data_IF_184849359815
#
_entry.id   IF_184849359815
#
_cell.length_a   1.000
_cell.length_b   1.000
_cell.length_c   1.000
_cell.angle_alpha   90.00
_cell.angle_beta   90.00
_cell.angle_gamma   90.00
#
_symmetry.space_group_name_H-M   'P 1'
#
loop_
_entity.id
_entity.type
_entity.pdbx_description
1 polymer ?
#
# COMPACT_ATOMS: atom_id res chain seq x y z
N UNK A 1 37.90 -3.32 -2.98
CA UNK A 1 37.20 -3.95 -4.10
C UNK A 1 35.51 -4.43 -3.37
N UNK A 2 34.67 -3.29 -3.69
CA UNK A 2 33.35 -3.56 -3.39
C UNK A 2 32.51 -4.36 -4.01
N UNK A 3 31.59 -5.17 -4.20
CA UNK A 3 30.57 -5.61 -5.08
C UNK A 3 29.98 -4.15 -5.70
N UNK A 4 29.72 -4.19 -7.10
CA UNK A 4 29.45 -3.74 -7.85
C UNK A 4 28.30 -4.24 -8.55
N UNK A 5 27.38 -3.10 -8.23
CA UNK A 5 26.06 -3.71 -8.45
C UNK A 5 25.79 -3.90 -9.87
N UNK A 6 26.06 -4.74 -11.04
CA UNK A 6 26.03 -4.92 -12.11
C UNK A 6 24.88 -5.55 -12.68
N UNK A 7 24.45 -4.89 -13.32
CA UNK A 7 22.78 -5.51 -13.94
C UNK A 7 21.36 -4.94 -14.12
N UNK A 8 21.14 -4.04 -13.42
CA UNK A 8 19.88 -3.27 -13.56
C UNK A 8 19.91 -3.50 -15.81
N UNK A 9 19.30 -5.35 -15.84
CA UNK A 9 18.80 -5.40 -17.56
C UNK A 9 17.90 -3.98 -17.57
N UNK A 10 17.37 -3.82 -18.94
CA UNK A 10 16.72 -2.62 -19.32
C UNK A 10 15.16 -2.37 -18.39
N UNK A 11 15.10 -1.65 -17.24
CA UNK A 11 13.99 -1.42 -16.90
C UNK A 11 13.14 -1.01 -17.13
N UNK A 12 12.43 -1.88 -17.63
CA UNK A 12 11.32 -1.96 -19.06
C UNK A 12 9.62 -0.65 -18.21
N UNK A 13 9.76 -0.04 -18.54
CA UNK A 13 9.11 1.06 -17.68
C UNK A 13 7.65 0.64 -17.67
N UNK A 14 7.04 0.54 -16.57
CA UNK A 14 5.73 -0.04 -16.31
C UNK A 14 4.62 0.34 -17.50
N UNK A 15 4.83 1.71 -17.75
CA UNK A 15 3.81 1.89 -18.58
C UNK A 15 4.08 1.23 -19.95
N UNK A 16 5.09 0.90 -20.65
CA UNK A 16 5.72 -0.39 -21.50
C UNK A 16 5.14 -1.72 -21.25
N UNK A 17 5.39 -2.02 -20.28
CA UNK A 17 4.91 -3.09 -19.78
C UNK A 17 3.57 -3.58 -19.65
N UNK A 18 2.31 -2.81 -19.33
CA UNK A 18 1.22 -2.34 -18.99
C UNK A 18 0.45 -2.63 -20.70
N UNK A 19 1.46 -1.98 -21.29
CA UNK A 19 1.11 -1.83 -22.82
C UNK A 19 1.02 -3.26 -23.78
N UNK A 20 2.32 -4.06 -23.61
CA UNK A 20 3.02 -5.40 -23.52
C UNK A 20 1.97 -6.10 -23.06
N UNK A 21 1.43 -6.35 -21.89
CA UNK A 21 0.49 -7.23 -21.47
C UNK A 21 -0.99 -7.09 -21.89
N UNK A 22 -1.66 -5.81 -22.23
CA UNK A 22 -2.85 -5.75 -22.77
C UNK A 22 -2.66 -6.64 -23.93
N UNK A 23 -1.71 -6.56 -24.54
CA UNK A 23 -1.90 -7.53 -26.07
C UNK A 23 -1.25 -8.76 -25.81
N UNK A 24 -1.41 -9.30 -24.47
CA UNK A 24 -1.14 -10.80 -24.27
C UNK A 24 0.28 -11.12 -23.86
N UNK A 25 1.23 -10.20 -24.08
CA UNK A 25 2.59 -10.28 -23.69
C UNK A 25 2.81 -11.31 -21.99
N UNK A 26 3.01 -12.11 -21.82
CA UNK A 26 3.42 -13.12 -20.47
C UNK A 26 4.38 -12.46 -19.61
N UNK A 27 5.45 -12.21 -20.40
CA UNK A 27 6.74 -11.60 -20.06
C UNK A 27 6.16 -9.87 -19.66
N UNK A 28 5.58 -9.35 -20.33
CA UNK A 28 5.15 -7.79 -19.86
C UNK A 28 4.31 -7.87 -18.50
N UNK A 29 3.29 -9.10 -18.69
CA UNK A 29 2.41 -8.90 -17.79
C UNK A 29 3.34 -9.49 -16.45
N UNK A 30 4.36 -10.32 -16.04
CA UNK A 30 5.19 -10.46 -15.07
C UNK A 30 6.15 -9.51 -14.58
N UNK A 31 6.49 -8.23 -15.40
CA UNK A 31 6.49 -6.68 -14.80
C UNK A 31 5.63 -6.50 -13.95
N UNK A 32 4.20 -6.25 -14.50
CA UNK A 32 3.43 -5.95 -14.32
C UNK A 32 3.11 -6.39 -12.71
N UNK A 33 2.92 -7.52 -12.85
CA UNK A 33 2.59 -8.75 -11.29
C UNK A 33 3.97 -7.61 -10.37
N UNK A 34 5.18 -8.01 -10.95
CA UNK A 34 6.35 -8.05 -9.89
C UNK A 34 6.39 -6.03 -9.20
N UNK A 35 5.69 -5.26 -10.07
CA UNK A 35 6.04 -4.14 -9.77
C UNK A 35 4.74 -4.01 -9.01
N UNK A 36 3.88 -4.46 -8.84
CA UNK A 36 2.31 -3.81 -8.09
C UNK A 36 2.43 -5.34 -6.61
N UNK A 37 2.19 -6.14 -7.29
CA UNK A 37 1.81 -7.38 -5.98
C UNK A 37 2.33 -7.13 -4.71
N UNK A 38 3.66 -6.97 -4.68
CA UNK A 38 4.04 -6.23 -3.12
C UNK A 38 3.44 -5.59 -2.07
N UNK A 39 3.44 -4.13 -3.02
CA UNK A 39 2.35 -3.61 -2.33
C UNK A 39 0.99 -3.75 -2.47
N UNK A 40 0.89 -4.18 -3.28
CA UNK A 40 -1.38 -4.97 -3.11
C UNK A 40 -1.53 -5.77 -2.30
N UNK A 41 -0.10 -6.40 -1.96
CA UNK A 41 -0.81 -7.89 -1.00
C UNK A 41 -0.88 -6.95 0.36
N UNK A 42 0.34 -6.23 0.68
CA UNK A 42 0.52 -5.56 1.77
C UNK A 42 -0.89 -4.53 2.25
N UNK A 43 -1.35 -3.89 1.27
CA UNK A 43 -2.75 -3.29 1.14
C UNK A 43 -3.40 -4.17 1.59
N UNK A 44 -3.87 -5.21 0.84
CA UNK A 44 -5.25 -6.22 1.03
C UNK A 44 -4.94 -6.85 2.52
N UNK A 45 -3.66 -7.22 2.96
CA UNK A 45 -3.14 -7.93 4.44
C UNK A 45 -3.82 -6.47 5.31
N UNK A 46 -3.68 -5.47 5.46
CA UNK A 46 -4.22 -4.22 6.37
C UNK A 46 -5.57 -4.69 6.31
N UNK A 47 -6.76 -4.48 5.15
CA UNK A 47 -8.11 -4.85 5.30
C UNK A 47 -8.32 -6.01 5.74
N UNK A 48 -8.42 -7.13 5.19
CA UNK A 48 -8.62 -8.41 5.70
C UNK A 48 -7.47 -9.20 7.01
N UNK A 49 -6.35 -8.73 7.27
CA UNK A 49 -5.56 -9.55 7.85
C UNK A 49 -4.71 -10.87 7.09
N UNK A 50 -3.98 -11.40 7.49
CA UNK A 50 -2.99 -11.78 7.09
C UNK A 50 -3.49 -13.66 6.49
N UNK A 51 -4.18 -14.12 7.37
CA UNK A 51 -4.86 -15.22 6.75
C UNK A 51 -5.66 -15.36 5.72
N UNK A 52 -6.68 -14.25 5.27
CA UNK A 52 -7.01 -13.82 4.40
C UNK A 52 -6.76 -13.47 2.93
N UNK A 53 -5.69 -12.80 2.99
CA UNK A 53 -4.95 -11.94 2.14
C UNK A 53 -4.38 -12.24 1.27
N UNK A 54 -3.93 -13.69 1.03
CA UNK A 54 -3.88 -14.33 -0.30
C UNK A 54 -4.78 -14.88 -1.12
N UNK A 55 -5.41 -15.34 -0.36
CA UNK A 55 -6.62 -15.49 -1.18
C UNK A 55 -7.53 -14.40 -1.81
N UNK A 56 -7.62 -13.50 -1.47
CA UNK A 56 -8.47 -11.72 -2.15
C UNK A 56 -7.28 -11.35 -2.95
N UNK A 57 -6.38 -11.10 -2.27
CA UNK A 57 -5.15 -10.66 -3.55
C UNK A 57 -5.20 -12.02 -5.20
N UNK A 58 -5.13 -12.63 -4.63
CA UNK A 58 -5.43 -13.96 -6.00
C UNK A 58 -6.66 -13.67 -6.52
N UNK A 59 -7.69 -13.47 -6.13
CA UNK A 59 -8.82 -12.95 -6.46
C UNK A 59 -8.89 -11.71 -7.29
N UNK A 60 -8.41 -11.06 -6.77
CA UNK A 60 -8.09 -9.37 -7.50
C UNK A 60 -7.36 -9.86 -8.36
N UNK A 61 -6.00 -10.37 -8.52
CA UNK A 61 -5.16 -10.72 -9.34
C UNK A 61 -5.96 -11.58 -10.76
N UNK A 62 -7.04 -12.24 -10.53
CA UNK A 62 -7.73 -12.98 -11.73
C UNK A 62 -8.45 -11.84 -12.30
N UNK A 63 -9.19 -10.82 -11.55
CA UNK A 63 -10.09 -10.05 -11.83
C UNK A 63 -9.42 -8.89 -13.32
N UNK A 64 -7.87 -8.58 -12.48
CA UNK A 64 -7.09 -7.72 -12.99
C UNK A 64 -6.30 -7.95 -14.36
N UNK A 65 -6.29 -9.35 -14.25
CA UNK A 65 -5.58 -10.13 -15.80
C UNK A 65 -6.77 -10.16 -16.55
N UNK A 66 -7.83 -10.39 -16.14
CA UNK A 66 -9.11 -10.36 -17.21
C UNK A 66 -9.39 -8.94 -17.87
N UNK A 67 -9.25 -7.76 -17.14
CA UNK A 67 -9.81 -6.40 -17.32
C UNK A 67 -8.94 -5.82 -17.83
N UNK A 68 -7.24 -6.10 -17.70
CA UNK A 68 -6.32 -5.67 -18.01
C UNK A 68 -6.57 -5.16 -19.76
N UNK A 69 -6.66 -5.70 -20.69
CA UNK A 69 -6.68 -5.54 -22.28
C UNK A 69 -7.76 -4.30 -22.18
N UNK A 70 -8.88 -4.25 -21.49
CA UNK A 70 -9.66 -2.94 -21.44
C UNK A 70 -9.44 -1.70 -20.78
N UNK A 71 -8.10 -1.75 -20.50
CA UNK A 71 -7.83 -0.54 -18.92
C UNK A 71 -7.18 0.65 -20.13
N UNK A 72 -7.38 1.59 -19.51
CA UNK A 72 -7.31 2.79 -20.20
C UNK A 72 -6.47 3.84 -19.66
N UNK A 73 -5.72 3.55 -18.55
CA UNK A 73 -4.97 4.60 -17.77
C UNK A 73 -3.75 4.21 -18.27
N UNK A 74 -3.00 5.87 -18.05
CA UNK A 74 -1.46 5.73 -18.79
C UNK A 74 -0.71 6.10 -17.09
N UNK A 75 0.93 5.76 -16.96
CA UNK A 75 1.81 5.54 -16.30
C UNK A 75 1.64 4.83 -14.98
N UNK A 76 1.81 5.35 -14.20
CA UNK A 76 1.47 4.59 -12.60
C UNK A 76 -0.16 4.37 -12.44
N UNK A 77 -0.99 4.97 -13.09
CA UNK A 77 -2.65 4.92 -12.72
C UNK A 77 -2.98 3.24 -12.70
N UNK A 78 -2.08 2.49 -13.24
CA UNK A 78 -2.41 0.87 -13.27
C UNK A 78 -2.30 0.40 -11.85
N UNK A 79 -1.73 0.98 -10.96
CA UNK A 79 -1.51 0.72 -9.41
C UNK A 79 -2.60 1.13 -8.77
N UNK A 80 -3.25 2.19 -8.95
CA UNK A 80 -4.30 3.07 -8.64
C UNK A 80 -5.50 2.16 -8.85
N UNK A 81 -5.64 1.67 -10.08
CA UNK A 81 -6.68 0.84 -10.79
C UNK A 81 -6.80 -0.61 -9.95
N UNK A 82 -5.95 -0.77 -9.67
CA UNK A 82 -5.55 -2.47 -8.66
C UNK A 82 -6.15 -2.20 -7.43
N UNK A 83 -5.51 -1.16 -7.00
CA UNK A 83 -5.82 -0.95 -5.41
C UNK A 83 -7.49 -1.04 -5.41
N UNK A 84 -8.01 -0.81 -6.18
CA UNK A 84 -9.40 -0.24 -6.65
C UNK A 84 -9.90 -1.51 -6.34
N UNK A 85 -9.56 -2.30 -6.88
CA UNK A 85 -10.09 -3.84 -7.80
C UNK A 85 -10.28 -4.81 -6.17
N UNK A 86 -8.48 -4.71 -5.91
CA UNK A 86 -8.52 -5.41 -4.53
C UNK A 86 -9.26 -4.58 -3.82
N UNK A 87 -9.75 -3.16 -2.98
CA UNK A 87 -10.14 -2.96 -2.11
C UNK A 87 -11.87 -3.54 -1.86
N UNK A 88 -12.34 -3.65 -3.60
CA UNK A 88 -13.62 -3.39 -3.55
C UNK A 88 -14.03 -5.43 -3.27
N UNK A 89 -12.60 -6.28 -3.86
CA UNK A 89 -12.55 -7.69 -3.18
C UNK A 89 -12.75 -8.14 -1.35
N UNK A 90 -11.58 -7.07 -0.82
CA UNK A 90 -11.41 -7.17 0.23
C UNK A 90 -13.12 -7.14 0.93
N UNK A 91 -13.40 -5.66 0.70
CA UNK A 91 -14.67 -5.35 1.44
C UNK A 91 -16.13 -6.48 0.86
N UNK A 92 -16.06 -7.19 -0.46
CA UNK A 92 -16.97 -8.42 -0.71
C UNK A 92 -16.90 -9.47 0.18
N UNK A 93 -15.59 -10.01 0.59
CA UNK A 93 -14.62 -10.79 1.10
C UNK A 93 -15.31 -10.49 2.77
N UNK A 94 -15.20 -9.42 3.29
CA UNK A 94 -15.63 -8.75 4.41
C UNK A 94 -16.91 -9.17 4.83
N UNK A 95 -17.81 -8.61 4.44
CA UNK A 95 -19.10 -8.80 3.82
C UNK A 95 -19.79 -10.22 3.98
N UNK A 96 -19.26 -11.18 3.29
CA UNK A 96 -19.25 -12.23 2.92
C UNK A 96 -19.35 -13.04 4.28
N UNK A 97 -18.16 -12.92 4.99
CA UNK A 97 -18.07 -13.46 6.40
C UNK A 97 -19.30 -12.94 7.53
N UNK A 98 -19.54 -11.38 7.26
CA UNK A 98 -20.09 -10.64 8.32
C UNK A 98 -21.73 -11.83 8.15
N UNK A 99 -21.89 -12.44 6.58
CA UNK A 99 -23.16 -12.41 6.71
C UNK A 99 -23.25 -14.20 6.94
N UNK A 100 -22.28 -15.26 7.17
CA UNK A 100 -22.08 -16.40 8.26
C UNK A 100 -22.13 -16.52 9.14
N UNK A 101 -23.00 -16.06 10.10
CA UNK A 101 -23.18 -16.29 11.53
C UNK A 101 -22.19 -17.77 11.74
N UNK A 102 -20.68 -17.30 12.48
CA UNK A 102 -20.36 -18.68 12.63
C UNK A 102 -20.81 -18.46 13.99
N UNK A 103 -21.68 -19.95 14.65
CA UNK A 103 -22.56 -19.94 16.12
C UNK A 103 -21.52 -19.89 17.00
N UNK A 104 -21.30 -18.73 17.69
CA UNK A 104 -20.34 -18.11 18.69
C UNK A 104 -19.28 -17.27 18.37
N UNK A 105 -19.47 -16.09 18.58
CA UNK A 105 -19.01 -15.14 18.71
C UNK A 105 -19.54 -13.28 18.94
N UNK A 106 -19.83 -12.70 19.62
CA UNK A 106 -20.43 -11.25 19.51
C UNK A 106 -20.19 -10.46 19.03
N UNK A 107 -21.02 -9.57 18.25
CA UNK A 107 -20.75 -8.91 17.05
C UNK A 107 -20.15 -7.47 17.99
N UNK A 108 -19.05 -7.17 18.41
CA UNK A 108 -18.43 -5.77 18.48
C UNK A 108 -16.77 -6.09 18.50
N UNK A 109 -16.42 -6.30 17.44
CA UNK A 109 -14.73 -6.44 17.18
C UNK A 109 -14.38 -5.84 15.76
N UNK A 110 -14.46 -4.81 15.91
CA UNK A 110 -13.93 -4.00 14.78
C UNK A 110 -12.01 -4.75 14.67
N UNK A 111 -12.07 -5.08 13.88
CA UNK A 111 -9.86 -5.30 13.43
C UNK A 111 -8.98 -6.01 14.67
N UNK A 112 -10.01 -7.75 15.15
CA UNK A 112 -8.52 -7.46 15.72
C UNK A 112 -7.78 -8.55 15.14
N UNK A 113 -6.48 -8.79 15.11
CA UNK A 113 -5.61 -9.22 14.29
C UNK A 113 -4.70 -10.51 15.67
N UNK A 114 -5.26 -11.67 14.32
CA UNK A 114 -4.18 -12.64 15.29
C UNK A 114 -2.54 -12.83 15.79
N UNK A 115 -2.45 -13.30 17.13
CA UNK A 115 -1.26 -13.47 17.39
C UNK A 115 0.00 -14.03 16.87
N UNK A 116 1.23 -13.54 16.46
CA UNK A 116 2.51 -14.16 15.93
C UNK A 116 2.62 -15.08 15.94
N UNK A 117 3.52 -15.53 14.70
CA UNK A 117 3.93 -16.77 14.56
C UNK A 117 5.73 -16.45 14.28
N UNK A 118 6.48 -17.27 14.66
CA UNK A 118 8.21 -16.97 15.14
C UNK A 118 9.15 -17.35 13.87
N UNK A 119 9.91 -16.62 13.37
CA UNK A 119 11.42 -17.15 12.75
C UNK A 119 12.85 -16.59 12.67
N UNK A 120 13.24 -16.32 13.32
CA UNK A 120 14.65 -15.57 13.90
C UNK A 120 15.65 -15.34 12.90
N UNK A 121 15.78 -14.02 12.03
CA UNK A 121 16.81 -13.32 10.91
C UNK A 121 16.12 -12.91 9.93
N UNK A 122 15.01 -13.27 8.70
CA UNK A 122 14.27 -12.63 8.15
C UNK A 122 12.80 -11.68 8.94
N UNK A 123 12.59 -12.79 10.31
CA UNK A 123 11.80 -12.14 10.52
C UNK A 123 11.88 -11.04 11.29
N UNK A 124 13.06 -10.05 11.44
CA UNK A 124 13.04 -8.58 12.11
C UNK A 124 12.56 -7.64 11.13
N UNK A 125 13.25 -8.09 10.28
CA UNK A 125 12.44 -6.82 8.92
C UNK A 125 10.95 -7.56 8.60
N UNK A 126 10.31 -8.60 8.49
CA UNK A 126 9.09 -8.84 8.47
C UNK A 126 8.24 -8.38 9.74
N UNK A 127 8.84 -8.50 10.66
CA UNK A 127 7.99 -8.40 12.17
C UNK A 127 7.82 -6.53 12.28
N UNK A 128 8.86 -5.73 11.35
CA UNK A 128 9.21 -4.31 11.80
C UNK A 128 8.23 -4.19 10.88
N UNK A 129 7.44 -4.71 9.54
CA UNK A 129 6.56 -4.22 8.34
C UNK A 129 5.57 -4.72 9.21
N UNK A 130 5.30 -5.93 10.13
CA UNK A 130 4.25 -6.60 10.81
C UNK A 130 3.50 -5.56 11.67
N UNK A 131 4.62 -5.07 12.40
CA UNK A 131 4.47 -4.05 13.61
C UNK A 131 4.09 -2.69 12.97
N UNK A 132 4.10 -1.88 11.63
CA UNK A 132 4.06 -1.08 10.86
C UNK A 132 2.58 -1.51 10.49
N UNK A 133 2.33 -2.10 10.17
CA UNK A 133 0.92 -2.17 9.20
C UNK A 133 -0.24 -2.46 10.42
N UNK A 134 0.28 -3.23 11.61
CA UNK A 134 -1.00 -3.08 12.55
C UNK A 134 -0.64 -1.95 12.79
N UNK A 135 -0.15 -0.93 13.34
CA UNK A 135 -0.19 0.70 13.76
C UNK A 135 -0.96 1.35 12.62
N UNK A 136 -0.55 0.89 11.91
CA UNK A 136 -1.60 1.62 10.48
C UNK A 136 -2.94 1.46 10.84
N UNK A 137 -3.34 -0.13 11.07
CA UNK A 137 -4.54 -0.96 11.13
C UNK A 137 -5.17 0.09 12.70
N UNK A 138 -4.41 0.40 13.57
CA UNK A 138 -4.95 1.12 14.83
C UNK A 138 -5.28 2.30 14.66
N UNK A 139 -5.40 2.84 13.31
CA UNK A 139 -5.92 4.29 12.99
C UNK A 139 -7.21 4.29 13.12
N UNK A 140 -8.12 5.44 13.08
CA UNK A 140 -9.21 5.01 12.03
C UNK A 140 -9.92 5.12 11.21
N UNK A 141 -10.46 4.12 10.50
CA UNK A 141 -10.53 3.64 8.98
C UNK A 141 -9.98 3.86 8.54
N UNK A 142 -10.54 5.46 8.08
CA UNK A 142 -10.69 6.72 7.00
C UNK A 142 -9.07 7.37 6.75
N UNK A 143 -8.40 6.90 7.97
CA UNK A 143 -6.74 6.99 7.92
C UNK A 143 -6.14 6.39 7.45
N UNK A 144 -6.01 5.03 7.97
CA UNK A 144 -5.50 3.71 7.73
C UNK A 144 -5.51 3.30 6.19
N UNK A 145 -6.82 3.97 5.32
CA UNK A 145 -6.89 3.30 4.45
C UNK A 145 -6.37 4.77 3.27
N UNK A 146 -6.28 5.49 3.96
CA UNK A 146 -5.36 6.70 3.23
C UNK A 146 -3.98 6.77 3.12
N UNK A 147 -3.22 6.18 4.64
CA UNK A 147 -1.55 6.20 4.77
C UNK A 147 -1.79 4.81 3.67
N UNK A 148 -2.02 3.75 3.62
CA UNK A 148 -2.05 2.68 3.22
C UNK A 148 -1.98 3.03 1.85
N UNK A 149 -2.78 3.62 0.97
CA UNK A 149 -2.69 4.11 -0.55
C UNK A 149 -1.71 5.00 -0.82
N UNK A 150 -1.11 6.12 0.16
CA UNK A 150 -0.53 6.86 -0.23
C UNK A 150 0.92 6.34 0.10
N UNK A 151 1.13 5.50 0.66
CA UNK A 151 2.40 5.47 1.58
C UNK A 151 2.95 4.10 1.16
N UNK A 152 2.09 2.96 1.11
CA UNK A 152 2.22 1.40 0.83
C UNK A 152 2.07 1.23 -0.77
N UNK A 153 1.39 1.52 -1.10
CA UNK A 153 0.58 1.82 -2.94
C UNK A 153 0.97 2.74 -3.44
N UNK A 154 2.20 3.75 -3.08
CA UNK A 154 2.46 4.63 -3.56
C UNK A 154 1.47 6.07 -4.65
N UNK A 155 0.50 5.96 -3.81
CA UNK A 155 -0.52 6.66 -4.90
C UNK A 155 -0.45 8.32 -5.03
N UNK A 156 -0.82 8.82 -5.65
CA UNK A 156 -0.49 10.46 -5.39
C UNK A 156 -2.37 10.15 -5.01
N UNK A 157 -2.70 11.71 -4.54
CA UNK A 157 -3.72 11.45 -3.80
C UNK A 157 -4.87 11.92 -4.24
N UNK A 158 -5.02 11.95 -5.84
CA UNK A 158 -5.90 12.39 -6.35
C UNK A 158 -6.50 10.76 -7.13
N UNK A 159 -5.43 9.82 -7.15
CA UNK A 159 -5.34 8.63 -7.74
C UNK A 159 -6.35 7.71 -6.42
N UNK A 160 -5.95 7.86 -5.32
CA UNK A 160 -6.05 7.62 -4.09
C UNK A 160 -7.84 7.98 -3.50
N UNK A 161 -7.88 9.46 -3.56
CA UNK A 161 -8.90 9.87 -3.80
C UNK A 161 -10.07 8.93 -4.98
N UNK A 162 -9.53 8.68 -5.74
CA UNK A 162 -10.64 7.96 -7.16
C UNK A 162 -10.96 6.47 -6.28
N UNK A 163 -9.80 5.40 -5.49
CA UNK A 163 -9.68 4.58 -5.12
C UNK A 163 -11.11 4.79 -3.84
N UNK A 164 -10.60 5.31 -3.09
CA UNK A 164 -11.53 5.69 -1.98
C UNK A 164 -12.42 6.35 -1.96
N UNK A 165 -13.19 7.11 -3.34
CA UNK A 165 -14.72 7.65 -3.71
C UNK A 165 -14.89 9.11 -2.93
N UNK A 166 -13.66 9.95 -2.37
CA UNK A 166 -13.39 10.77 -1.64
C UNK A 166 -12.83 12.31 -2.63
N UNK A 167 -12.83 13.33 -1.81
CA UNK A 167 -12.08 14.39 -2.49
C UNK A 167 -10.50 14.52 -2.54
N UNK A 168 -9.55 14.57 -3.64
CA UNK A 168 -8.36 15.04 -3.39
C UNK A 168 -7.88 15.52 -1.58
N UNK A 169 -8.45 16.68 -1.41
CA UNK A 169 -8.14 17.26 -0.03
C UNK A 169 -8.22 16.37 1.07
N UNK A 170 -9.69 15.74 1.38
CA UNK A 170 -9.86 14.82 2.10
C UNK A 170 -8.74 13.54 2.57
N UNK A 171 -8.44 12.93 1.44
CA UNK A 171 -7.36 12.34 1.22
C UNK A 171 -6.21 12.65 1.98
N UNK A 172 -5.42 13.97 1.53
CA UNK A 172 -4.14 14.91 1.75
C UNK A 172 -4.53 15.04 3.51
N UNK A 173 -5.70 15.79 3.97
CA UNK A 173 -6.38 15.60 5.41
C UNK A 173 -6.26 14.27 6.23
N UNK A 174 -6.71 13.46 5.87
CA UNK A 174 -6.84 11.84 6.44
C UNK A 174 -5.06 11.24 6.23
N UNK A 175 -4.93 11.80 5.72
CA UNK A 175 -2.92 11.16 5.40
C UNK A 175 -2.14 11.61 6.32
N UNK A 176 -2.27 13.16 6.64
CA UNK A 176 -1.97 13.90 7.35
C UNK A 176 -2.12 13.70 8.84
N UNK A 177 -3.32 13.27 9.47
CA UNK A 177 -3.67 13.23 10.24
C UNK A 177 -3.03 11.75 10.89
N UNK A 178 -3.14 10.57 9.88
CA UNK A 178 -3.07 9.33 9.90
C UNK A 178 -1.25 9.02 10.02
N UNK A 179 -0.31 10.14 9.75
CA UNK A 179 0.77 9.97 10.02
C UNK A 179 1.31 10.54 11.03
N UNK A 180 0.51 11.88 11.62
CA UNK A 180 0.73 12.25 12.50
C UNK A 180 0.47 11.52 14.05
N UNK A 181 -0.69 11.24 14.04
CA UNK A 181 -0.45 9.84 15.00
C UNK A 181 0.24 8.46 15.07
N UNK A 182 0.64 8.12 13.79
CA UNK A 182 1.42 6.97 14.16
C UNK A 182 3.02 7.04 14.49
N UNK A 183 3.18 8.86 14.51
CA UNK A 183 4.26 9.63 15.23
C UNK A 183 4.23 9.41 16.55
N UNK A 184 3.01 9.95 16.85
CA UNK A 184 2.83 9.73 18.48
C UNK A 184 2.69 8.57 18.93
N UNK A 185 2.40 7.67 18.53
CA UNK A 185 2.29 6.03 18.81
C UNK A 185 3.75 5.57 18.83
N UNK A 186 4.47 5.80 17.66
CA UNK A 186 6.01 5.40 18.15
C UNK A 186 6.79 6.18 18.99
N UNK A 187 6.71 7.47 19.36
CA UNK A 187 7.05 8.10 20.34
C UNK A 187 7.01 7.68 21.78
N UNK A 188 5.44 7.23 21.75
CA UNK A 188 5.10 6.76 22.99
C UNK A 188 6.11 4.98 22.92
N UNK A 189 5.77 4.19 22.34
CA UNK A 189 6.52 2.90 22.27
C UNK A 189 8.12 3.01 22.58
N UNK A 190 8.16 4.52 21.96
CA UNK A 190 9.78 3.97 22.15
C UNK A 190 10.18 4.21 23.67
N UNK A 191 9.46 5.64 24.06
CA UNK A 191 9.36 6.39 25.40
C UNK A 191 9.11 5.31 26.25
N UNK A 192 8.28 4.10 26.11
CA UNK A 192 7.95 3.03 26.78
C UNK A 192 9.45 1.67 27.04
N UNK A 193 10.24 1.64 25.84
CA UNK A 193 11.03 0.45 25.24
C UNK A 193 11.96 1.03 26.50
N UNK A 194 12.58 2.23 26.01
CA UNK A 194 13.74 3.38 26.99
C UNK A 194 13.29 4.37 28.14
N UNK A 195 13.19 3.60 29.35
CA UNK A 195 13.33 4.44 30.21
C UNK A 195 14.43 5.20 30.65
N UNK A 196 15.33 5.02 30.49
CA UNK A 196 17.24 4.73 30.81
C UNK A 196 18.10 4.97 29.32
N UNK A 197 17.20 6.03 28.72
CA UNK A 197 17.78 7.13 27.69
C UNK A 197 19.59 6.55 26.91
N UNK A 198 19.07 5.91 25.60
CA UNK A 198 20.38 5.94 24.61
C UNK A 198 19.62 6.16 23.27
N UNK A 199 19.23 7.16 23.11
CA UNK A 199 19.02 7.84 21.46
C UNK A 199 19.78 7.95 20.41
N UNK A 200 20.26 6.88 19.90
CA UNK A 200 20.95 7.24 18.92
C UNK A 200 20.75 6.21 17.26
N UNK A 201 19.96 5.66 17.63
CA UNK A 201 19.41 4.79 16.51
C UNK A 201 18.94 4.39 15.17
N UNK A 202 17.37 4.80 15.74
CA UNK A 202 16.23 4.04 15.19
C UNK A 202 15.25 5.36 14.48
N UNK A 203 15.29 6.70 14.37
CA UNK A 203 15.25 7.57 14.15
C UNK A 203 15.19 8.32 13.11
N UNK A 204 15.98 7.24 12.12
CA UNK A 204 16.15 7.86 10.37
C UNK A 204 15.76 7.48 9.38
N UNK A 205 14.87 6.11 9.46
CA UNK A 205 14.36 5.23 8.48
C UNK A 205 12.68 6.06 7.69
N UNK A 206 12.27 6.81 8.75
CA UNK A 206 10.61 6.96 8.32
C UNK A 206 11.04 8.75 7.99
N UNK A 207 11.51 9.14 9.07
CA UNK A 207 12.28 10.58 8.28
C UNK A 207 12.44 10.83 6.86
N UNK A 208 13.49 9.97 6.29
CA UNK A 208 13.76 9.84 4.88
C UNK A 208 12.70 9.69 4.03
N UNK A 209 11.18 8.75 4.06
CA UNK A 209 10.16 8.65 3.70
C UNK A 209 9.00 9.86 3.63
N UNK A 210 8.96 10.48 5.07
CA UNK A 210 8.35 11.68 4.67
C UNK A 210 8.60 13.25 4.33
N UNK A 211 10.25 13.18 3.71
CA UNK A 211 10.89 14.10 2.91
C UNK A 211 11.04 13.72 1.13
N UNK A 212 10.91 12.64 1.20
CA UNK A 212 10.60 11.90 -0.24
C UNK A 212 9.27 12.20 -0.26
N UNK A 213 8.15 12.37 -0.17
CA UNK A 213 6.55 12.72 0.12
C UNK A 213 6.61 14.36 -0.57
N UNK A 214 7.31 15.04 -0.09
CA UNK A 214 7.42 16.77 -0.16
C UNK A 214 8.09 17.03 -1.87
N UNK A 215 9.00 15.72 -2.16
CA UNK A 215 9.64 16.29 -3.27
C UNK A 215 9.06 16.06 -4.53
N UNK A 216 7.80 15.00 -4.33
CA UNK A 216 7.45 14.61 -5.65
C UNK A 216 5.67 15.65 -5.79
N UNK A 217 5.52 16.79 -5.04
CA UNK A 217 4.60 18.18 -5.21
C UNK A 217 5.14 19.05 -6.41
N UNK A 218 6.25 18.82 -7.54
CA UNK A 218 6.15 19.86 -8.37
C UNK A 218 5.47 20.10 -9.39
N UNK A 219 4.59 20.58 -9.80
CA UNK A 219 3.65 20.58 -10.94
C UNK A 219 4.30 20.87 -12.39
N UNK A 220 4.48 20.15 -13.61
CA UNK A 220 5.23 20.43 -14.75
C UNK A 220 4.55 21.45 -15.13
N UNK A 221 5.65 22.48 -15.61
CA UNK A 221 5.25 23.83 -16.22
C UNK A 221 4.21 23.72 -17.41
N UNK A 222 3.11 24.51 -17.47
CA UNK A 222 2.13 24.22 -18.51
C UNK A 222 2.93 24.66 -19.97
N UNK A 223 2.90 24.03 -21.10
CA UNK A 223 3.24 24.14 -22.03
C UNK A 223 2.28 25.76 -22.87
N UNK A 224 2.63 26.98 -23.23
CA UNK A 224 1.64 27.75 -23.92
C UNK A 224 1.99 27.73 -24.84
N UNK A 225 0.34 27.10 -25.79
CA UNK A 225 0.52 26.94 -27.05
C UNK A 225 0.22 28.68 -27.28
N UNK A 226 1.49 29.01 -28.19
CA UNK A 226 1.56 30.20 -28.76
C UNK A 226 0.97 29.87 -30.30
N UNK A 227 -0.04 30.86 -30.67
CA UNK A 227 -1.09 30.71 -32.13
C UNK A 227 0.04 31.75 -32.88
N UNK A 228 0.89 31.34 -34.19
CA UNK A 228 0.57 31.83 -35.17
C UNK A 228 0.41 30.64 -36.41
#
# INVERSE_FOLDING_TARGET
MGPVFEGVGPEVDLETAVAGAQRGDEAAFRVVYRAVQPQLLQYVRSLVGPVDAEDVASEAWLQIARDLPNFRGAGDSVRGWAARIARNRALDHIRARARRPVSGAGVDELVQLPDRADTAGEALDAVATDRALAAIAALPREQAEAVLLRVVMGLDSTSAARVLGKRAGSVRMATHRGLRRLAELLEQDAAFRDPAGDADHVGVAFSAAASASSAASAPAPASASEAV
#
